data_IF_328650696960
#
_entry.id   IF_328650696960
#
_cell.length_a   1.000
_cell.length_b   1.000
_cell.length_c   1.000
_cell.angle_alpha   90.00
_cell.angle_beta   90.00
_cell.angle_gamma   90.00
#
_symmetry.space_group_name_H-M   'P 1'
#
loop_
_entity.id
_entity.type
_entity.pdbx_description
1 polymer ?
#
# COMPACT_ATOMS: atom_id res chain seq x y z
N UNK A 1 11.03 -7.85 -14.96
CA UNK A 1 11.03 -7.90 -13.54
C UNK A 1 12.68 -7.60 -12.99
N UNK A 2 13.91 -8.11 -13.48
CA UNK A 2 15.10 -7.57 -13.24
C UNK A 2 15.42 -6.37 -12.81
N UNK A 3 15.41 -5.81 -13.49
CA UNK A 3 15.43 -4.50 -13.41
C UNK A 3 14.69 -3.56 -12.27
N UNK A 4 13.63 -4.14 -11.54
CA UNK A 4 12.89 -4.03 -10.56
C UNK A 4 13.42 -4.38 -9.71
N UNK A 5 13.98 -5.55 -9.47
CA UNK A 5 14.62 -6.00 -8.27
C UNK A 5 15.85 -5.34 -7.63
N UNK A 6 16.51 -4.64 -9.37
CA UNK A 6 17.67 -4.14 -8.92
C UNK A 6 17.21 -2.78 -8.16
N UNK A 7 15.88 -2.08 -8.51
CA UNK A 7 15.58 -0.71 -8.09
C UNK A 7 15.57 -1.01 -6.51
N UNK A 8 14.67 -2.33 -6.73
CA UNK A 8 14.28 -2.31 -4.85
C UNK A 8 15.60 -2.70 -4.10
N UNK A 9 16.22 -3.57 -4.38
CA UNK A 9 17.24 -3.60 -3.66
C UNK A 9 18.26 -2.28 -2.62
N UNK A 10 17.56 -1.05 -3.53
CA UNK A 10 18.24 0.37 -3.21
C UNK A 10 17.13 0.86 -1.83
N UNK A 11 16.00 0.05 -1.48
CA UNK A 11 15.17 0.62 -0.66
C UNK A 11 15.19 -0.01 0.51
N UNK A 12 15.33 0.79 1.23
CA UNK A 12 15.74 0.26 2.88
C UNK A 12 14.78 -0.36 3.72
N UNK A 13 13.65 0.63 3.69
CA UNK A 13 12.48 0.00 4.28
C UNK A 13 11.84 -1.20 3.49
N UNK A 14 12.65 -1.70 2.35
CA UNK A 14 11.64 -2.80 1.26
C UNK A 14 12.93 -3.45 1.45
N UNK A 15 13.79 -3.82 2.30
CA UNK A 15 14.68 -4.93 2.54
C UNK A 15 12.95 -5.92 2.74
N UNK A 16 11.87 -5.37 2.69
CA UNK A 16 10.78 -6.60 2.36
C UNK A 16 10.63 -6.58 1.03
N UNK A 17 9.78 -7.39 0.48
CA UNK A 17 9.34 -8.12 -1.10
C UNK A 17 8.98 -6.91 -1.37
N UNK A 18 8.78 -6.32 -2.78
CA UNK A 18 8.53 -5.05 -3.15
C UNK A 18 6.94 -5.82 -3.61
N UNK A 19 6.63 -6.73 -4.08
CA UNK A 19 5.23 -7.34 -3.81
C UNK A 19 4.54 -8.08 -2.69
N UNK A 20 4.88 -8.01 -1.70
CA UNK A 20 4.71 -8.78 -0.75
C UNK A 20 3.95 -7.97 0.15
N UNK A 21 2.78 -8.13 0.63
CA UNK A 21 2.05 -7.13 1.69
C UNK A 21 1.95 -8.43 3.01
N UNK A 22 2.80 -7.18 4.11
CA UNK A 22 2.79 -8.17 5.32
C UNK A 22 1.14 -8.69 5.88
N UNK A 23 1.07 -9.89 6.27
CA UNK A 23 -0.23 -9.49 6.54
C UNK A 23 -0.04 -10.50 8.49
N UNK A 24 -1.12 -9.53 9.27
CA UNK A 24 -0.83 -9.81 10.94
C UNK A 24 -1.38 -11.20 10.62
N UNK A 25 -1.12 -11.45 12.11
CA UNK A 25 -1.72 -12.73 12.87
C UNK A 25 -2.97 -12.40 13.81
N UNK A 26 -2.66 -11.22 13.93
CA UNK A 26 -3.71 -10.71 14.98
C UNK A 26 -5.22 -11.12 14.35
N UNK A 27 -6.42 -11.54 14.57
CA UNK A 27 -7.90 -11.28 14.12
C UNK A 27 -8.08 -9.94 13.91
N UNK A 28 -7.94 -9.15 15.21
CA UNK A 28 -8.65 -7.59 14.96
C UNK A 28 -8.35 -6.61 13.79
N UNK A 29 -6.52 -7.32 13.32
CA UNK A 29 -5.64 -6.35 12.78
C UNK A 29 -6.25 -6.87 11.16
N UNK A 30 -6.53 -7.88 11.47
CA UNK A 30 -6.72 -8.69 10.12
C UNK A 30 -7.93 -8.27 9.78
N UNK A 31 -9.05 -7.51 9.89
CA UNK A 31 -10.30 -7.31 9.79
C UNK A 31 -9.72 -5.90 8.98
N UNK A 32 -8.66 -5.09 9.82
CA UNK A 32 -8.61 -3.81 9.45
C UNK A 32 -7.91 -3.92 7.33
N UNK A 33 -7.17 -4.82 7.27
CA UNK A 33 -6.44 -5.20 6.46
C UNK A 33 -6.85 -5.93 5.16
N UNK A 34 -8.57 -6.68 5.78
CA UNK A 34 -9.45 -7.25 4.63
C UNK A 34 -10.12 -6.30 4.29
N UNK A 35 -10.39 -5.36 5.20
CA UNK A 35 -11.45 -4.12 4.62
C UNK A 35 -10.67 -3.12 3.56
N UNK A 36 -9.32 -2.81 3.86
CA UNK A 36 -8.08 -2.16 3.29
C UNK A 36 -8.07 -2.54 1.86
N UNK A 37 -7.48 -3.77 2.16
CA UNK A 37 -7.83 -4.86 0.80
C UNK A 37 -9.23 -4.91 -0.45
N UNK A 38 -10.24 -4.42 0.43
CA UNK A 38 -11.31 -4.75 -0.62
C UNK A 38 -11.86 -3.58 -0.95
N UNK A 39 -11.56 -2.69 -0.56
CA UNK A 39 -11.61 -0.67 -0.54
C UNK A 39 -10.08 -0.35 -0.02
N UNK A 40 -9.61 -0.21 -1.29
CA UNK A 40 -8.34 0.49 -1.40
C UNK A 40 -8.53 1.89 -1.09
N UNK A 41 -9.71 2.70 -1.44
CA UNK A 41 -9.99 3.88 -1.31
C UNK A 41 -10.07 4.43 0.09
N UNK A 42 -10.53 3.49 0.81
CA UNK A 42 -11.06 3.38 2.26
C UNK A 42 -10.11 4.58 3.13
N UNK A 43 -10.86 5.64 3.96
CA UNK A 43 -10.10 6.43 4.59
C UNK A 43 -10.36 6.52 6.09
N UNK A 44 -10.22 5.18 6.50
CA UNK A 44 -10.77 5.36 7.62
C UNK A 44 -9.09 5.35 8.36
N UNK A 45 -9.13 6.67 9.63
CA UNK A 45 -7.92 6.39 10.01
C UNK A 45 -7.48 5.61 11.39
N UNK A 46 -6.59 5.95 11.62
CA UNK A 46 -5.80 4.67 12.65
C UNK A 46 -6.85 5.01 13.96
N UNK A 47 -6.83 6.41 14.52
CA UNK A 47 -7.36 6.84 15.64
C UNK A 47 -8.97 6.05 15.55
N UNK A 48 -9.70 6.20 14.24
CA UNK A 48 -11.20 5.56 14.06
C UNK A 48 -10.79 3.78 14.34
N UNK A 49 -10.23 3.34 13.46
CA UNK A 49 -9.59 1.99 13.60
C UNK A 49 -9.41 1.69 15.11
N UNK A 50 -8.82 2.31 16.05
CA UNK A 50 -8.04 1.61 16.84
C UNK A 50 -9.27 1.71 17.78
N UNK A 51 -10.89 2.80 17.69
CA UNK A 51 -12.18 3.02 18.42
C UNK A 51 -12.48 1.72 18.01
N UNK A 52 -12.83 1.59 17.18
CA UNK A 52 -13.60 0.45 16.33
C UNK A 52 -13.24 -0.85 17.18
N UNK A 53 -11.79 -1.09 17.52
CA UNK A 53 -10.96 -1.99 18.06
C UNK A 53 -11.01 -2.40 19.27
N UNK A 54 -11.36 -0.91 20.12
CA UNK A 54 -11.52 -0.49 21.83
C UNK A 54 -10.11 -0.94 22.14
N UNK A 55 -9.28 -0.23 21.20
CA UNK A 55 -8.03 0.18 21.71
C UNK A 55 -7.59 1.52 22.03
N UNK A 56 -6.90 2.03 22.44
CA UNK A 56 -5.79 3.40 22.03
C UNK A 56 -5.08 3.12 20.43
N UNK A 57 -4.83 4.28 19.97
CA UNK A 57 -4.56 4.69 18.60
C UNK A 57 -2.86 4.42 19.08
N UNK A 58 -2.11 4.62 20.27
CA UNK A 58 -1.40 3.92 20.14
C UNK A 58 -0.72 2.70 20.34
N UNK A 59 -1.45 1.73 20.87
CA UNK A 59 -1.52 0.29 20.97
C UNK A 59 -2.13 -0.61 19.62
N UNK A 60 -2.79 0.53 18.91
CA UNK A 60 -2.63 -0.02 17.46
C UNK A 60 -2.26 0.17 16.31
N UNK A 61 -1.29 1.35 16.81
CA UNK A 61 -0.10 1.65 15.61
C UNK A 61 1.14 0.81 16.43
N UNK A 62 1.42 0.71 17.52
CA UNK A 62 2.69 -0.41 18.11
C UNK A 62 2.42 -1.91 17.69
N UNK A 63 1.01 -2.40 17.60
CA UNK A 63 0.52 -4.10 17.49
C UNK A 63 0.70 -3.91 16.03
N UNK A 64 0.25 -2.76 15.06
CA UNK A 64 0.19 -3.54 13.54
C UNK A 64 1.74 -3.89 13.02
N UNK A 65 2.64 -2.03 13.53
CA UNK A 65 4.03 -2.33 13.32
C UNK A 65 4.74 -3.79 13.66
N UNK A 66 4.36 -4.03 14.81
CA UNK A 66 5.04 -5.34 15.49
C UNK A 66 4.52 -6.73 14.44
N UNK A 67 3.09 -7.26 14.27
CA UNK A 67 2.66 -8.10 13.40
C UNK A 67 2.95 -7.54 11.61
N UNK A 68 3.34 -6.56 11.35
CA UNK A 68 3.35 -6.46 9.97
C UNK A 68 5.04 -5.99 9.69
N UNK A 69 6.10 -5.24 10.85
CA UNK A 69 6.78 -5.02 10.37
C UNK A 69 6.96 -3.47 9.88
N UNK A 70 5.79 -2.85 9.32
CA UNK A 70 5.97 -1.60 9.22
C UNK A 70 4.77 -1.06 9.57
N UNK A 71 4.47 0.70 9.82
CA UNK A 71 3.54 1.29 10.11
C UNK A 71 2.28 1.09 9.26
N UNK A 72 1.42 1.78 10.02
CA UNK A 72 -0.08 1.24 9.60
C UNK A 72 -0.12 1.91 8.14
N UNK A 73 0.30 3.39 8.14
CA UNK A 73 0.39 4.46 6.94
C UNK A 73 1.22 3.40 6.06
N UNK A 74 2.52 3.19 6.18
CA UNK A 74 3.23 2.85 5.25
C UNK A 74 2.76 1.04 4.58
N UNK A 75 1.86 0.43 5.66
CA UNK A 75 1.07 -0.70 4.88
C UNK A 75 -0.45 -0.36 3.94
N UNK A 76 -1.14 0.84 4.00
CA UNK A 76 -1.91 1.23 3.65
C UNK A 76 -1.58 1.43 2.43
N UNK A 77 -0.17 2.45 2.40
CA UNK A 77 -0.40 2.69 1.36
C UNK A 77 0.78 1.70 0.13
N UNK A 78 1.19 0.53 0.71
CA UNK A 78 1.71 -0.46 -0.05
C UNK A 78 0.58 -1.54 -0.52
N UNK A 79 -0.39 -1.56 0.27
CA UNK A 79 -1.65 -1.69 -0.03
C UNK A 79 -2.09 -1.17 -1.59
N UNK A 80 -2.32 -0.06 -1.07
CA UNK A 80 -2.95 0.88 -2.57
C UNK A 80 -2.07 0.78 -3.75
N UNK A 81 -1.03 0.22 -3.84
CA UNK A 81 0.29 1.01 -5.01
C UNK A 81 0.00 -0.85 -5.65
N UNK A 82 0.04 -1.63 -4.78
CA UNK A 82 -0.02 -2.99 -4.96
C UNK A 82 -1.43 -3.59 -5.41
N UNK A 83 -2.26 -3.30 -4.97
CA UNK A 83 -3.84 -3.51 -5.60
C UNK A 83 -4.39 -2.46 -6.92
N UNK A 84 -3.39 -1.11 -7.39
CA UNK A 84 -3.29 -0.61 -8.50
C UNK A 84 -2.83 -1.60 -9.56
N UNK A 85 -1.83 -1.86 -9.34
CA UNK A 85 -1.15 -2.73 -10.27
C UNK A 85 -2.34 -3.57 -11.72
N UNK A 86 -3.13 -4.53 -10.69
CA UNK A 86 -4.39 -4.70 -11.65
C UNK A 86 -4.89 -3.74 -12.58
N UNK A 87 -5.43 -3.27 -12.18
CA UNK A 87 -6.31 -1.89 -12.60
C UNK A 87 -5.20 -1.07 -14.01
N UNK A 88 -4.06 -1.11 -13.82
CA UNK A 88 -3.16 -0.65 -14.73
C UNK A 88 -3.29 -1.32 -15.80
N UNK A 89 -2.99 -3.05 -15.59
CA UNK A 89 -2.60 -3.91 -16.09
C UNK A 89 -3.95 -4.00 -17.56
N UNK A 90 -4.92 -3.82 -16.65
CA UNK A 90 -6.72 -4.12 -17.28
C UNK A 90 -6.54 -2.89 -18.24
N UNK A 91 -5.68 -2.13 -18.63
CA UNK A 91 -5.41 -0.59 -19.23
C UNK A 91 -6.90 0.34 -18.71
N UNK A 92 -6.99 0.62 -17.58
CA UNK A 92 -8.00 1.74 -17.27
C UNK A 92 -7.49 2.84 -16.79
N UNK A 93 -7.86 4.46 -17.17
CA UNK A 93 -6.76 5.58 -17.28
C UNK A 93 -5.92 5.84 -16.37
N UNK A 94 -5.03 6.13 -16.14
CA UNK A 94 -4.14 6.44 -14.40
C UNK A 94 -5.04 7.22 -14.16
N UNK A 95 -5.46 8.48 -14.39
CA UNK A 95 -6.32 9.08 -13.31
C UNK A 95 -7.35 8.71 -12.39
N UNK A 96 -7.89 7.79 -13.41
CA UNK A 96 -9.04 6.52 -12.65
C UNK A 96 -8.45 6.24 -11.86
N UNK A 97 -7.63 5.16 -11.68
CA UNK A 97 -7.00 4.25 -11.20
C UNK A 97 -6.33 4.57 -9.75
N UNK A 98 -5.87 5.94 -9.50
CA UNK A 98 -5.20 6.91 -8.82
C UNK A 98 -6.56 6.87 -8.00
N UNK A 99 -7.87 7.17 -8.23
CA UNK A 99 -8.76 8.16 -7.68
C UNK A 99 -9.81 6.56 -6.77
N UNK A 100 -9.47 6.00 -7.44
CA UNK A 100 -10.05 4.04 -7.32
C UNK A 100 -9.17 3.96 -5.98
N UNK A 101 -7.85 4.03 -6.09
CA UNK A 101 -7.14 3.28 -5.31
C UNK A 101 -6.64 4.22 -3.89
N UNK A 102 -7.36 5.93 -3.64
CA UNK A 102 -7.31 6.71 -2.46
C UNK A 102 -6.43 7.66 -3.03
N UNK A 103 -6.04 7.44 -3.71
CA UNK A 103 -4.74 9.16 -4.05
C UNK A 103 -5.99 10.12 -4.87
N UNK A 104 -5.43 11.33 -4.09
CA UNK A 104 -5.90 12.54 -4.41
C UNK A 104 -5.91 13.48 -6.30
N UNK A 105 -4.98 12.71 -6.10
CA UNK A 105 -4.34 13.16 -7.69
C UNK A 105 -3.95 12.30 -8.54
N UNK A 106 -3.34 12.50 -9.90
CA UNK A 106 -3.10 11.71 -10.81
C UNK A 106 -1.53 11.85 -9.91
N UNK A 107 -0.83 13.05 -10.25
CA UNK A 107 0.32 13.99 -9.88
C UNK A 107 0.86 12.94 -8.55
N UNK A 108 -0.12 13.02 -7.16
CA UNK A 108 0.03 12.06 -5.75
C UNK A 108 0.28 10.37 -6.15
N UNK A 109 -0.23 10.17 -6.79
CA UNK A 109 -0.19 8.21 -7.63
C UNK A 109 1.26 8.31 -7.66
N UNK A 110 1.43 8.97 -9.00
CA UNK A 110 2.26 9.00 -9.54
C UNK A 110 4.39 9.19 -8.98
N UNK A 111 3.98 9.69 -7.93
CA UNK A 111 5.04 10.15 -7.29
C UNK A 111 5.50 9.35 -6.44
N UNK A 112 4.03 8.71 -5.89
CA UNK A 112 4.39 7.78 -4.75
C UNK A 112 4.88 6.48 -5.43
N UNK A 113 4.17 5.92 -6.49
CA UNK A 113 4.47 4.75 -7.21
C UNK A 113 5.99 4.75 -8.31
N UNK A 114 6.13 6.11 -8.56
CA UNK A 114 7.84 5.89 -8.90
C UNK A 114 8.47 6.08 -7.97
N UNK A 115 8.21 6.73 -7.04
CA UNK A 115 9.43 6.19 -5.20
C UNK A 115 9.21 4.61 -5.13
N UNK A 116 8.61 4.25 -5.14
CA UNK A 116 8.17 2.62 -4.83
C UNK A 116 8.75 1.63 -5.92
N UNK A 117 8.03 1.66 -6.89
CA UNK A 117 8.82 0.84 -8.00
C UNK A 117 9.86 1.49 -9.16
N UNK A 118 10.37 2.77 -8.73
CA UNK A 118 11.38 3.02 -9.42
C UNK A 118 10.96 3.60 -11.10
N UNK A 119 9.80 3.48 -11.59
CA UNK A 119 9.38 3.95 -12.77
C UNK A 119 8.07 4.43 -12.43
N UNK A 120 7.18 5.39 -13.47
CA UNK A 120 5.80 5.86 -13.57
C UNK A 120 5.04 4.80 -14.04
N UNK A 121 3.77 4.75 -13.75
CA UNK A 121 2.56 4.00 -13.43
C UNK A 121 2.36 4.37 -15.23
N UNK A 122 2.54 4.94 -16.08
CA UNK A 122 2.47 4.73 -17.72
C UNK A 122 3.47 3.77 -18.04
N UNK A 123 4.67 3.43 -17.20
CA UNK A 123 6.49 3.02 -18.01
C UNK A 123 6.47 1.77 -16.83
N UNK A 124 5.30 1.42 -15.97
CA UNK A 124 5.63 0.03 -15.04
C UNK A 124 5.89 -1.10 -16.72
N UNK A 125 4.81 -1.63 -17.02
CA UNK A 125 4.43 -3.03 -17.69
C UNK A 125 5.30 -2.39 -19.31
N UNK A 126 6.03 -1.36 -19.70
CA UNK A 126 7.06 -1.53 -20.46
C UNK A 126 8.35 -1.49 -19.92
N UNK A 127 8.42 -1.63 -18.85
CA UNK A 127 10.28 -2.04 -18.07
C UNK A 127 10.27 -3.24 -17.84
N UNK A 128 8.69 -4.37 -17.81
CA UNK A 128 9.35 -5.60 -17.32
C UNK A 128 8.49 -6.25 -18.63
#
# INVERSE_FOLDING_TARGET
MKLLLGEFSRIPILSIQPFHLPWPADERLEQVCIQITRQPADLTTANQWADLLAMSTKTFQRRFKSHTGITFGQWRQLARLLLSLESLAQGTPIIQVALEHGYGSQSAYTAVFKRHFGVTPSNFYNEI
#
